data_IF_421351773550
#
_entry.id   IF_421351773550
#
_cell.length_a   1.000
_cell.length_b   1.000
_cell.length_c   1.000
_cell.angle_alpha   90.00
_cell.angle_beta   90.00
_cell.angle_gamma   90.00
#
_symmetry.space_group_name_H-M   'P 1'
#
loop_
_entity.id
_entity.type
_entity.pdbx_description
1 polymer ?
#
# COMPACT_ATOMS: atom_id res chain seq x y z
N UNK A 1 24.51 -24.86 6.06
CA UNK A 1 24.19 -23.71 5.63
C UNK A 1 22.90 -23.97 5.29
N UNK A 2 21.75 -23.45 6.48
CA UNK A 2 20.18 -23.32 5.71
C UNK A 2 20.14 -22.03 5.03
N UNK A 3 20.61 -20.93 4.24
CA UNK A 3 19.61 -20.01 4.08
C UNK A 3 18.41 -20.26 2.96
N UNK A 4 17.12 -20.33 3.94
CA UNK A 4 16.12 -20.32 3.57
C UNK A 4 15.48 -18.71 4.23
N UNK A 5 15.95 -17.97 2.84
CA UNK A 5 15.69 -16.16 2.63
C UNK A 5 14.24 -15.85 3.67
N UNK A 6 14.71 -15.47 4.97
CA UNK A 6 13.61 -14.73 6.03
C UNK A 6 13.35 -13.42 5.66
N UNK A 7 13.82 -12.92 4.19
CA UNK A 7 14.42 -11.23 3.79
C UNK A 7 12.74 -10.94 3.78
N UNK A 8 11.67 -11.71 3.06
CA UNK A 8 10.12 -10.89 2.97
C UNK A 8 9.42 -10.40 3.80
N UNK A 9 9.69 -11.45 5.26
CA UNK A 9 9.08 -11.02 6.54
C UNK A 9 9.73 -10.09 7.29
N UNK A 10 11.36 -9.94 6.98
CA UNK A 10 12.02 -8.69 7.68
C UNK A 10 11.25 -7.41 7.03
N UNK A 11 11.31 -7.15 5.99
CA UNK A 11 10.59 -6.17 5.16
C UNK A 11 9.16 -5.75 5.95
N UNK A 12 8.47 -6.82 6.52
CA UNK A 12 7.33 -6.23 6.97
C UNK A 12 7.56 -5.93 8.64
N UNK A 13 8.52 -5.53 8.56
CA UNK A 13 8.80 -5.20 10.37
C UNK A 13 8.85 -3.76 10.44
N UNK A 14 7.91 -3.13 10.13
CA UNK A 14 7.72 -1.87 10.20
C UNK A 14 8.19 -0.94 11.04
N UNK A 15 7.61 -1.98 12.40
CA UNK A 15 8.53 -1.28 14.04
C UNK A 15 9.66 -1.10 13.83
N UNK A 16 10.83 -2.15 13.36
CA UNK A 16 11.96 -1.90 13.27
C UNK A 16 12.56 -0.74 12.56
N UNK A 17 12.54 -0.81 11.25
CA UNK A 17 12.34 0.29 10.51
C UNK A 17 12.60 1.46 10.57
N UNK A 18 11.09 2.00 11.18
CA UNK A 18 10.49 2.98 11.78
C UNK A 18 11.73 3.83 12.89
N UNK A 19 11.96 2.55 13.57
CA UNK A 19 13.02 2.95 14.92
C UNK A 19 14.47 3.15 14.27
N UNK A 20 14.61 3.01 12.87
CA UNK A 20 16.36 3.60 12.49
C UNK A 20 15.83 4.31 12.11
N UNK A 21 14.83 4.93 11.39
CA UNK A 21 14.41 6.56 10.51
C UNK A 21 14.34 7.49 12.21
N UNK A 22 14.14 7.28 12.84
CA UNK A 22 14.11 7.72 14.46
C UNK A 22 14.61 8.41 14.83
N UNK A 23 16.12 7.51 14.70
CA UNK A 23 17.46 7.91 15.05
C UNK A 23 18.33 8.97 14.42
N UNK A 24 17.72 9.51 12.89
CA UNK A 24 18.07 10.22 12.25
C UNK A 24 17.04 11.68 11.95
N UNK A 25 15.86 10.86 12.15
CA UNK A 25 15.04 12.04 11.53
C UNK A 25 13.84 12.34 12.66
N UNK A 26 13.52 13.55 12.85
CA UNK A 26 12.26 13.43 14.14
C UNK A 26 11.12 12.82 13.67
N UNK A 27 10.34 12.52 14.03
CA UNK A 27 9.11 12.32 13.77
C UNK A 27 8.04 13.00 13.10
N UNK A 28 8.01 14.03 13.21
CA UNK A 28 7.55 15.24 12.27
C UNK A 28 7.74 15.20 10.91
N UNK A 29 9.01 15.02 10.85
CA UNK A 29 9.50 15.02 9.31
C UNK A 29 9.47 13.78 8.57
N UNK A 30 8.62 12.49 9.30
CA UNK A 30 7.99 11.47 8.81
C UNK A 30 6.72 11.44 8.51
N UNK A 31 6.33 11.45 7.24
CA UNK A 31 4.54 11.07 7.02
C UNK A 31 4.37 9.95 6.62
N UNK A 32 3.95 9.13 7.20
CA UNK A 32 3.69 7.58 6.57
C UNK A 32 2.27 7.79 6.59
N UNK A 33 1.60 6.59 6.27
CA UNK A 33 0.18 6.72 5.07
C UNK A 33 -0.53 5.08 5.56
N UNK A 34 -1.40 4.80 5.34
CA UNK A 34 -2.76 3.98 5.40
C UNK A 34 -2.25 4.02 3.36
N UNK A 35 -1.81 2.80 3.07
CA UNK A 35 -2.59 2.48 1.38
C UNK A 35 -3.74 2.52 0.98
N UNK A 36 -4.43 1.74 2.45
CA UNK A 36 -6.50 1.36 1.98
C UNK A 36 -7.16 2.88 2.26
N UNK A 37 -6.65 3.83 2.63
CA UNK A 37 -6.84 5.80 2.83
C UNK A 37 -6.76 6.28 1.40
N UNK A 38 -5.84 5.69 0.79
CA UNK A 38 -5.39 6.04 -0.75
C UNK A 38 -6.48 5.25 -1.88
N UNK A 39 -7.26 4.35 -1.66
CA UNK A 39 -8.66 3.89 -1.99
C UNK A 39 -9.68 4.97 -2.09
N UNK A 40 -9.83 4.98 -0.44
CA UNK A 40 -11.55 5.17 -0.43
C UNK A 40 -11.45 6.65 -0.23
N UNK A 41 -10.16 7.37 0.41
CA UNK A 41 -10.16 8.49 0.77
C UNK A 41 -9.10 9.55 0.31
N UNK A 42 -9.11 9.22 -1.04
CA UNK A 42 -7.67 9.50 -1.78
C UNK A 42 -7.23 11.20 -1.59
N UNK A 43 -8.85 12.07 -1.87
CA UNK A 43 -8.59 13.80 -1.72
C UNK A 43 -7.95 14.16 -0.36
N UNK A 44 -8.35 13.52 0.75
CA UNK A 44 -8.08 14.14 2.25
C UNK A 44 -6.49 13.88 2.10
N UNK A 45 -6.15 12.38 1.49
CA UNK A 45 -4.69 12.11 1.88
C UNK A 45 -4.14 12.82 1.43
N UNK A 46 -3.96 13.11 0.09
CA UNK A 46 -3.79 13.93 -0.87
C UNK A 46 -3.16 15.61 -0.15
N UNK A 47 -4.81 16.03 0.36
CA UNK A 47 -4.12 17.65 1.12
C UNK A 47 -3.69 17.05 2.06
N UNK A 48 -3.69 15.94 2.84
CA UNK A 48 -2.11 16.03 3.71
C UNK A 48 -1.17 15.90 3.80
N UNK A 49 -0.53 14.98 2.85
CA UNK A 49 0.67 15.11 1.83
C UNK A 49 1.13 16.21 1.04
N UNK A 50 0.10 17.24 0.53
CA UNK A 50 0.26 18.41 0.07
C UNK A 50 0.63 19.66 1.45
N UNK A 51 -0.24 19.28 2.69
CA UNK A 51 0.28 19.96 3.81
C UNK A 51 1.44 19.87 4.49
N UNK A 52 1.74 18.42 4.27
CA UNK A 52 3.25 17.80 5.44
C UNK A 52 4.21 18.42 4.12
N UNK A 53 4.26 18.31 3.09
CA UNK A 53 5.26 18.53 2.04
C UNK A 53 5.39 20.62 1.58
N UNK A 54 4.26 21.35 2.80
CA UNK A 54 4.42 22.56 2.12
C UNK A 54 3.98 23.44 0.47
N UNK A 55 3.77 22.07 0.27
CA UNK A 55 2.56 22.73 -1.39
C UNK A 55 1.75 22.72 -1.65
N UNK A 56 1.18 24.17 -2.51
CA UNK A 56 0.30 24.29 -2.61
C UNK A 56 -0.78 23.46 -3.21
N UNK A 57 -2.20 23.01 -2.48
CA UNK A 57 -3.13 22.51 -2.40
C UNK A 57 -3.44 22.25 -4.20
N UNK A 58 -3.51 21.14 -4.65
CA UNK A 58 -3.60 21.08 -6.24
C UNK A 58 -4.95 20.17 -6.58
N UNK A 59 -6.01 20.26 -7.25
CA UNK A 59 -7.03 19.27 -7.77
C UNK A 59 -6.21 18.01 -8.98
N UNK A 60 -6.09 17.23 -8.47
CA UNK A 60 -5.12 16.18 -9.21
C UNK A 60 -6.31 16.11 -10.12
N UNK A 61 -6.78 16.86 -11.60
CA UNK A 61 -8.14 15.66 -12.02
C UNK A 61 -8.04 14.23 -12.40
N UNK A 62 -9.03 13.94 -11.74
CA UNK A 62 -9.05 12.31 -11.71
C UNK A 62 -8.85 11.68 -12.87
N UNK A 63 -7.70 10.56 -13.01
CA UNK A 63 -7.82 9.75 -13.73
C UNK A 63 -8.59 9.84 -15.59
N UNK A 64 -7.81 9.48 -16.30
CA UNK A 64 -7.86 8.74 -17.53
C UNK A 64 -9.28 8.49 -17.55
N UNK A 65 -10.07 9.36 -18.55
CA UNK A 65 -11.67 9.35 -19.15
C UNK A 65 -11.57 7.71 -19.73
N UNK A 66 -13.14 7.51 -18.93
CA UNK A 66 -13.42 5.99 -19.63
C UNK A 66 -13.19 5.98 -20.82
N UNK A 67 -13.27 7.00 -21.54
CA UNK A 67 -13.78 6.57 -22.96
C UNK A 67 -11.97 6.31 -23.98
N UNK A 68 -11.14 7.18 -23.04
CA UNK A 68 -9.39 6.34 -23.76
C UNK A 68 -9.06 4.90 -23.24
N UNK A 69 -9.29 4.52 -22.42
CA UNK A 69 -9.03 3.01 -21.93
C UNK A 69 -9.49 2.27 -23.36
N UNK A 70 -10.94 1.98 -23.25
CA UNK A 70 -11.28 1.06 -24.74
C UNK A 70 -10.30 1.39 -26.22
N UNK A 71 -10.42 2.34 -26.39
CA UNK A 71 -9.45 2.51 -27.26
C UNK A 71 -8.23 2.52 -27.80
N UNK A 72 -7.44 1.93 -26.55
CA UNK A 72 -6.10 1.46 -26.65
C UNK A 72 -6.01 0.11 -27.46
N UNK A 73 -6.38 -0.05 -28.49
CA UNK A 73 -6.30 -1.36 -29.10
C UNK A 73 -4.86 -1.83 -29.09
N UNK A 74 -4.50 -3.27 -28.87
CA UNK A 74 -3.17 -3.61 -28.73
C UNK A 74 -2.50 -3.65 -30.40
N UNK A 75 -1.35 -2.87 -30.31
CA UNK A 75 -0.73 -3.22 -31.86
C UNK A 75 0.06 -4.34 -31.61
N UNK A 76 -0.22 -5.40 -31.97
CA UNK A 76 0.29 -6.75 -32.51
C UNK A 76 0.28 -7.81 -30.62
N UNK A 77 -0.76 -8.69 -31.00
CA UNK A 77 -0.04 -10.22 -30.92
C UNK A 77 0.30 -10.64 -29.38
N UNK A 78 0.30 -9.92 -28.47
CA UNK A 78 0.63 -10.73 -26.65
C UNK A 78 -0.63 -10.41 -25.76
N UNK A 79 -1.47 -11.59 -25.96
CA UNK A 79 -2.62 -11.10 -25.00
C UNK A 79 -2.30 -11.03 -23.36
N UNK A 80 -1.65 -10.28 -22.80
CA UNK A 80 -1.08 -9.84 -21.38
C UNK A 80 -2.13 -8.21 -21.23
N UNK A 81 -3.41 -9.36 -20.44
CA UNK A 81 -4.57 -8.34 -20.60
C UNK A 81 -4.02 -6.97 -19.47
N UNK A 82 -3.99 -5.77 -20.09
CA UNK A 82 -3.51 -5.05 -18.79
C UNK A 82 -4.54 -4.47 -18.19
N UNK A 83 -5.68 -4.97 -18.86
CA UNK A 83 -7.30 -4.28 -18.54
C UNK A 83 -7.50 -5.17 -17.22
N UNK A 84 -6.99 -6.14 -16.90
CA UNK A 84 -7.47 -6.84 -15.65
C UNK A 84 -7.41 -6.08 -14.47
N UNK A 85 -6.76 -5.12 -14.12
CA UNK A 85 -6.17 -4.02 -12.98
C UNK A 85 -6.66 -3.19 -12.81
N UNK A 86 -7.74 -2.81 -13.57
CA UNK A 86 -9.04 -1.41 -13.02
C UNK A 86 -9.69 -2.01 -12.51
N UNK A 87 -9.51 -1.32 -10.88
CA UNK A 87 -10.62 -1.32 -10.41
C UNK A 87 -11.57 -0.57 -10.65
N UNK A 88 -12.99 -0.86 -10.48
CA UNK A 88 -14.28 -0.45 -11.13
C UNK A 88 -14.68 0.52 -10.26
N UNK A 89 -14.38 0.50 -8.88
CA UNK A 89 -14.73 1.50 -7.63
C UNK A 89 -13.78 2.64 -7.95
N UNK A 90 -12.42 2.05 -7.74
CA UNK A 90 -11.80 3.66 -7.60
C UNK A 90 -10.44 3.59 -8.75
N UNK A 91 -11.16 3.23 -10.16
CA UNK A 91 -10.52 3.83 -11.30
C UNK A 91 -9.21 3.56 -11.49
N UNK A 92 -8.38 2.81 -10.89
CA UNK A 92 -6.86 2.90 -10.70
C UNK A 92 -6.00 1.85 -11.81
N UNK A 93 -5.33 1.90 -12.25
CA UNK A 93 -4.18 0.84 -12.62
C UNK A 93 -3.66 0.47 -11.82
N UNK A 94 -3.33 -0.45 -11.37
CA UNK A 94 -2.78 -1.45 -10.43
C UNK A 94 -1.82 -2.34 -11.06
N UNK A 95 -0.62 -2.06 -10.41
CA UNK A 95 -0.01 -3.66 -11.54
C UNK A 95 -0.20 -5.07 -10.06
N UNK A 96 -1.46 -5.24 -10.14
CA UNK A 96 -2.01 -6.30 -9.63
C UNK A 96 -1.70 -7.30 -10.34
N UNK A 97 -0.73 -8.34 -9.78
CA UNK A 97 -0.25 -9.31 -10.14
C UNK A 97 -1.31 -10.97 -9.57
N UNK A 98 -1.85 -11.40 -10.51
CA UNK A 98 -2.99 -12.41 -10.20
C UNK A 98 -1.83 -13.24 -9.03
N UNK A 99 -2.10 -13.76 -8.07
CA UNK A 99 -1.62 -14.26 -7.05
C UNK A 99 -2.88 -14.92 -6.85
N UNK A 100 -2.63 -16.86 -6.49
CA UNK A 100 -3.44 -17.58 -5.67
C UNK A 100 -3.86 -17.44 -4.41
N UNK A 101 -4.90 -17.50 -4.06
CA UNK A 101 -5.40 -17.18 -2.88
C UNK A 101 -4.50 -18.17 -1.70
N UNK A 102 -4.33 -17.36 -0.58
CA UNK A 102 -3.30 -17.60 0.79
C UNK A 102 -3.98 -18.80 1.39
N UNK A 103 -3.37 -19.87 1.51
CA UNK A 103 -3.85 -20.68 2.51
C UNK A 103 -3.83 -20.43 3.57
N UNK A 104 -5.32 -20.86 4.25
CA UNK A 104 -5.73 -20.38 6.05
C UNK A 104 -4.79 -20.21 7.13
N UNK A 105 -4.45 -21.39 6.76
CA UNK A 105 -3.30 -21.32 7.69
C UNK A 105 -2.08 -20.51 7.84
N UNK A 106 -1.66 -20.76 6.74
CA UNK A 106 -0.19 -19.52 6.50
C UNK A 106 -1.12 -18.14 6.89
N UNK A 107 -2.23 -18.04 6.43
CA UNK A 107 -2.33 -16.18 6.72
C UNK A 107 -2.41 -16.17 8.11
N UNK A 108 -3.29 -17.26 9.40
CA UNK A 108 -3.24 -17.27 10.23
C UNK A 108 -1.67 -17.11 11.41
N UNK A 109 -0.99 -17.88 10.70
CA UNK A 109 0.71 -17.91 11.12
C UNK A 109 1.30 -16.55 10.79
N UNK A 110 0.90 -15.65 10.00
CA UNK A 110 1.42 -14.67 9.52
C UNK A 110 1.01 -13.51 10.60
N UNK A 111 -0.59 -13.30 10.56
CA UNK A 111 -1.15 -12.32 11.31
C UNK A 111 -0.87 -12.79 13.07
N UNK A 112 -0.39 -13.95 13.52
CA UNK A 112 -0.10 -14.07 14.93
C UNK A 112 1.42 -14.02 14.77
N UNK A 113 2.30 -13.88 13.99
CA UNK A 113 3.56 -13.51 14.10
C UNK A 113 3.81 -12.09 13.75
N UNK A 114 3.35 -11.41 12.54
CA UNK A 114 3.35 -9.79 12.97
C UNK A 114 2.60 -8.96 13.93
N UNK A 115 1.76 -9.63 14.61
CA UNK A 115 0.81 -9.22 15.60
C UNK A 115 1.49 -8.12 17.04
N UNK A 116 2.19 -8.44 17.75
CA UNK A 116 3.34 -8.29 18.65
C UNK A 116 3.99 -7.01 17.63
N UNK A 117 4.23 -7.15 16.50
CA UNK A 117 5.42 -5.83 15.85
C UNK A 117 4.27 -4.78 15.33
N UNK A 118 3.44 -5.32 14.65
CA UNK A 118 1.80 -4.22 14.15
C UNK A 118 1.43 -3.23 15.60
N UNK A 119 1.60 -4.00 16.64
CA UNK A 119 1.19 -3.32 18.10
C UNK A 119 2.18 -1.88 18.51
N UNK A 120 3.06 -2.55 18.39
CA UNK A 120 4.71 -1.37 18.71
C UNK A 120 4.68 -0.41 17.55
N UNK A 121 4.19 -1.12 16.57
CA UNK A 121 3.70 0.24 15.29
C UNK A 121 3.09 0.88 15.55
N UNK A 122 1.50 0.76 15.91
CA UNK A 122 0.85 1.38 16.25
C UNK A 122 0.85 2.13 17.37
N UNK A 123 1.44 1.51 18.26
CA UNK A 123 2.03 2.56 19.64
C UNK A 123 2.93 3.72 19.09
N UNK A 124 3.96 3.54 18.14
CA UNK A 124 4.99 4.48 17.67
C UNK A 124 4.40 5.70 16.56
N UNK A 125 3.47 5.48 16.12
CA UNK A 125 2.60 6.23 14.99
C UNK A 125 1.61 6.51 15.54
N UNK A 126 1.19 6.17 16.69
CA UNK A 126 -0.10 7.28 17.48
C UNK A 126 -1.43 7.00 16.76
N UNK A 127 -1.43 5.86 15.88
CA UNK A 127 -3.23 5.67 15.11
C UNK A 127 -2.73 4.00 15.26
N UNK A 128 -3.85 3.12 14.38
CA UNK A 128 -4.21 2.15 14.44
C UNK A 128 -4.51 1.86 13.06
N UNK A 129 -4.18 0.38 12.47
CA UNK A 129 -4.40 0.20 11.54
C UNK A 129 -5.15 -0.98 11.10
N UNK A 130 -6.76 -1.21 10.65
CA UNK A 130 -7.38 -2.67 10.36
C UNK A 130 -6.31 -3.57 9.70
N UNK A 131 -5.33 -3.84 9.77
CA UNK A 131 -4.52 -4.88 9.00
C UNK A 131 -4.82 -6.28 9.56
N UNK A 132 -5.51 -6.77 10.42
CA UNK A 132 -5.73 -7.98 11.21
C UNK A 132 -7.13 -8.67 10.88
N UNK A 133 -8.03 -7.69 10.50
CA UNK A 133 -9.76 -7.97 10.15
C UNK A 133 -9.92 -8.52 8.89
N UNK A 134 -9.33 -8.52 7.92
CA UNK A 134 -9.24 -9.02 6.62
C UNK A 134 -9.12 -10.47 5.84
N UNK A 135 -10.49 -10.92 5.23
CA UNK A 135 -9.83 -12.57 5.08
C UNK A 135 -9.50 -12.52 3.33
#
# INVERSE_FOLDING_TARGET
YHQFSFSHLRHGLYAQHLENWLKFFPKEQLLILNAKDLYYNLDNILAETFDFLNLPKYQIESRIEKNKIDKVRPIGGHERNIYKNIDSKTRTLFNVQNYPEMKSETRKFLQDFFRPHNEKLFEMIGRRFDWNDEK
#
